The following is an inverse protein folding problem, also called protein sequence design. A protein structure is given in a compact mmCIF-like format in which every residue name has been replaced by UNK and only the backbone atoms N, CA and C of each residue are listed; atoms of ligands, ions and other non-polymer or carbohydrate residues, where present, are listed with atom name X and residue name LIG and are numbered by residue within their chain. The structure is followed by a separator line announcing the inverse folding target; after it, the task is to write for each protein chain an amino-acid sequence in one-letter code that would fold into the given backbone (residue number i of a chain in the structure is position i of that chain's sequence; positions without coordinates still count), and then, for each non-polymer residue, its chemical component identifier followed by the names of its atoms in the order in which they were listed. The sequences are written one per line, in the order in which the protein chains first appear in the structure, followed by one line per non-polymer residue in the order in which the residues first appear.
data_IF_400566354068
#
_entry.id   IF_400566354068
#
_cell.length_a   1.000
_cell.length_b   1.000
_cell.length_c   1.000
_cell.angle_alpha   90.00
_cell.angle_beta   90.00
_cell.angle_gamma   90.00
#
_symmetry.space_group_name_H-M   'P 1'
#
loop_
_entity.id
_entity.type
_entity.pdbx_description
1 polymer ?
#
# COMPACT_ATOMS: atom_id res chain seq x y z
N UNK A 1 -0.96 31.66 -10.92
CA UNK A 1 -1.65 30.07 -10.26
C UNK A 1 -1.04 29.10 -10.75
N UNK A 2 0.02 28.15 -10.57
CA UNK A 2 0.33 27.25 -10.91
C UNK A 2 -0.29 26.27 -10.33
N UNK A 3 -1.38 25.27 -11.06
CA UNK A 3 -1.44 24.22 -10.25
C UNK A 3 -0.33 23.25 -10.82
N UNK A 4 0.40 23.15 -9.74
CA UNK A 4 1.59 22.25 -9.72
C UNK A 4 0.65 20.87 -9.35
N UNK A 5 0.61 20.04 -10.49
CA UNK A 5 0.44 18.84 -10.49
C UNK A 5 1.36 17.93 -9.32
N UNK A 6 1.24 18.54 -8.14
CA UNK A 6 1.77 17.16 -7.58
C UNK A 6 1.55 15.79 -7.57
N UNK A 7 2.26 15.10 -8.44
CA UNK A 7 2.25 13.58 -8.35
C UNK A 7 2.43 13.09 -6.86
N UNK A 8 1.16 12.80 -6.39
CA UNK A 8 0.92 12.47 -4.84
C UNK A 8 1.80 11.35 -4.53
N UNK A 9 1.81 10.29 -5.51
CA UNK A 9 2.98 9.42 -5.36
C UNK A 9 4.45 9.46 -5.63
N UNK A 10 5.02 10.62 -5.18
CA UNK A 10 6.59 10.83 -5.32
C UNK A 10 7.64 10.49 -4.34
N UNK A 11 8.17 9.62 -4.59
CA UNK A 11 9.23 9.16 -3.25
C UNK A 11 10.70 10.64 -3.36
N UNK A 12 10.72 10.84 -1.79
CA UNK A 12 12.12 11.80 -2.01
C UNK A 12 13.47 11.35 -2.29
N UNK A 13 14.21 12.13 -2.83
CA UNK A 13 15.28 11.57 -3.58
C UNK A 13 16.29 11.10 -2.85
N UNK A 14 16.48 11.39 -0.78
CA UNK A 14 17.35 10.45 -0.61
C UNK A 14 16.40 9.56 0.01
N UNK A 15 15.25 9.36 0.12
CA UNK A 15 14.76 7.90 0.46
C UNK A 15 15.06 6.96 -1.01
N UNK A 16 15.18 7.38 -2.02
CA UNK A 16 15.55 6.94 -3.45
C UNK A 16 16.92 5.95 -3.55
N UNK A 17 17.69 7.16 -3.39
CA UNK A 17 19.01 7.03 -3.12
C UNK A 17 19.38 5.85 -2.16
N UNK A 18 19.00 6.15 -1.07
CA UNK A 18 19.53 5.06 0.09
C UNK A 18 19.20 3.67 -0.26
N UNK A 19 17.22 3.79 -0.72
CA UNK A 19 16.81 2.04 -1.21
C UNK A 19 17.80 1.73 -2.14
N UNK A 20 18.08 2.01 -3.40
CA UNK A 20 18.66 1.87 -4.14
C UNK A 20 19.80 1.19 -3.94
N UNK A 21 20.64 2.17 -3.51
CA UNK A 21 21.82 1.26 -2.62
C UNK A 21 21.91 0.48 -2.09
N UNK A 22 20.68 0.34 -0.90
CA UNK A 22 20.73 -1.24 -0.05
C UNK A 22 19.95 -2.13 -0.78
N UNK A 23 19.50 -1.85 -2.08
CA UNK A 23 18.81 -2.86 -2.47
C UNK A 23 19.21 -2.92 -4.47
N UNK A 24 20.49 -3.37 -4.45
CA UNK A 24 20.95 -2.96 -5.73
C UNK A 24 20.48 -4.35 -7.26
N UNK A 25 19.32 -5.48 -6.17
CA UNK A 25 19.06 -6.10 -7.15
C UNK A 25 17.55 -5.53 -7.32
N UNK A 26 17.28 -4.85 -6.79
CA UNK A 26 15.64 -4.51 -6.51
C UNK A 26 14.98 -5.41 -5.35
N UNK A 27 14.26 -4.81 -4.95
CA UNK A 27 12.73 -5.98 -4.19
C UNK A 27 11.22 -5.64 -5.17
N UNK A 28 10.44 -6.72 -4.64
CA UNK A 28 8.94 -7.22 -5.28
C UNK A 28 8.65 -5.44 -4.31
N UNK A 29 8.68 -5.06 -3.41
CA UNK A 29 8.26 -3.70 -3.53
C UNK A 29 8.42 -2.22 -3.75
N UNK A 30 9.74 -2.77 -4.40
CA UNK A 30 10.36 -1.36 -5.36
C UNK A 30 9.73 -1.71 -6.24
N UNK A 31 9.85 -2.81 -7.25
CA UNK A 31 8.25 -3.08 -8.36
C UNK A 31 6.99 -2.71 -8.24
N UNK A 32 6.45 -2.73 -7.01
CA UNK A 32 4.88 -2.50 -6.38
C UNK A 32 4.89 -0.99 -6.42
N UNK A 33 5.78 -0.35 -6.00
CA UNK A 33 5.83 1.21 -6.61
C UNK A 33 6.11 1.88 -8.06
N UNK A 34 6.67 0.98 -8.49
CA UNK A 34 6.48 1.62 -10.19
C UNK A 34 5.17 1.09 -10.85
N UNK A 35 4.50 0.30 -10.23
CA UNK A 35 3.38 -0.31 -10.78
C UNK A 35 1.99 0.39 -10.19
N UNK A 36 2.07 0.86 -8.99
CA UNK A 36 1.52 1.68 -8.70
C UNK A 36 1.25 3.38 -9.02
N UNK A 37 2.66 3.63 -9.44
CA UNK A 37 2.61 5.03 -10.14
C UNK A 37 2.15 5.13 -11.46
N UNK A 38 2.25 3.82 -12.23
CA UNK A 38 1.29 3.86 -13.00
C UNK A 38 -0.24 3.80 -12.88
N UNK A 39 -0.19 2.99 -12.07
CA UNK A 39 -2.00 3.16 -11.81
C UNK A 39 -2.36 4.09 -11.25
N UNK A 40 -1.38 5.19 -10.86
CA UNK A 40 -1.96 6.90 -9.94
C UNK A 40 -1.99 7.61 -11.46
N UNK A 41 -1.58 7.44 -12.99
CA UNK A 41 -1.79 7.71 -13.99
C UNK A 41 -3.38 7.73 -14.12
N UNK A 42 -3.94 6.66 -14.48
CA UNK A 42 -5.37 6.37 -14.39
C UNK A 42 -6.26 7.07 -13.96
N UNK A 43 -6.86 7.71 -14.49
CA UNK A 43 -7.67 8.53 -14.19
C UNK A 43 -9.14 8.09 -13.72
N UNK A 44 -9.77 7.02 -13.96
CA UNK A 44 -10.38 5.91 -13.24
C UNK A 44 -9.77 6.17 -11.72
N UNK A 45 -8.83 5.44 -11.42
CA UNK A 45 -8.07 4.81 -10.40
C UNK A 45 -7.73 6.42 -9.05
N UNK A 46 -7.52 7.47 -9.97
CA UNK A 46 -7.70 9.11 -9.22
C UNK A 46 -8.94 9.35 -8.55
N UNK A 47 -9.89 9.17 -9.72
CA UNK A 47 -11.69 9.18 -9.08
C UNK A 47 -11.51 8.36 -8.05
N UNK A 48 -10.97 7.33 -7.89
CA UNK A 48 -11.49 6.33 -6.87
C UNK A 48 -10.90 6.92 -5.35
N UNK A 49 -9.69 6.78 -5.66
CA UNK A 49 -8.78 7.72 -4.33
C UNK A 49 -9.87 9.12 -4.10
N UNK A 50 -9.95 10.01 -4.79
CA UNK A 50 -10.83 10.93 -4.18
C UNK A 50 -12.09 10.45 -3.79
N UNK A 51 -12.83 9.75 -4.44
CA UNK A 51 -14.23 8.67 -3.10
C UNK A 51 -14.38 7.97 -2.42
N UNK A 52 -12.40 7.76 -1.59
CA UNK A 52 -11.94 7.27 -0.59
C UNK A 52 -12.23 8.17 0.79
N UNK A 53 -12.37 7.76 1.73
CA UNK A 53 -12.66 8.73 3.36
C UNK A 53 -11.51 9.51 3.43
N UNK A 54 -11.00 9.87 3.31
CA UNK A 54 -10.34 10.62 4.36
C UNK A 54 -9.94 10.16 5.71
N UNK A 55 -8.67 9.76 5.80
CA UNK A 55 -7.64 9.11 6.95
C UNK A 55 -6.22 10.24 6.94
N UNK A 56 -5.35 9.71 8.46
CA UNK A 56 -4.60 9.71 8.74
C UNK A 56 -3.01 9.92 7.89
N UNK A 57 -3.21 8.71 6.89
CA UNK A 57 -2.81 8.24 5.60
C UNK A 57 -3.97 8.53 4.07
N UNK A 58 -3.13 8.47 2.89
CA UNK A 58 -3.58 8.14 2.05
C UNK A 58 -4.03 6.98 2.06
N UNK A 59 -5.84 6.72 1.48
CA UNK A 59 -6.20 5.42 1.04
C UNK A 59 -5.28 4.10 -0.02
N UNK A 60 -4.69 5.17 -0.62
CA UNK A 60 -3.97 4.12 -1.29
C UNK A 60 -2.34 3.49 -0.35
N UNK A 61 -2.04 4.49 -0.04
CA UNK A 61 -1.00 3.94 1.24
C UNK A 61 -1.42 2.85 2.68
N UNK A 62 -2.77 3.20 2.78
CA UNK A 62 -3.78 2.35 4.01
C UNK A 62 -4.11 0.92 2.99
N UNK A 63 -4.30 0.87 1.44
CA UNK A 63 -4.50 -0.14 0.75
C UNK A 63 -3.22 -0.83 0.15
N UNK A 64 -2.08 -0.23 0.18
CA UNK A 64 -0.40 -0.74 -0.17
C UNK A 64 -0.11 -1.64 1.56
N UNK A 65 -0.46 -1.22 2.29
CA UNK A 65 0.56 -1.29 3.59
C UNK A 65 -0.47 -2.72 3.79
N UNK A 66 -2.29 -2.85 3.66
CA UNK A 66 -2.91 -4.03 3.49
C UNK A 66 -2.17 -4.97 3.06
N UNK A 67 -1.72 -5.08 1.53
CA UNK A 67 -1.53 -5.94 0.53
C UNK A 67 -0.18 -6.20 1.41
N UNK A 68 0.81 -5.80 1.52
CA UNK A 68 2.26 -5.64 2.31
C UNK A 68 2.00 -6.92 3.20
N UNK A 69 1.07 -6.28 4.19
CA UNK A 69 0.60 -7.07 5.54
C UNK A 69 0.29 -8.48 5.40
N UNK A 70 -0.27 -8.58 4.59
CA UNK A 70 -1.06 -10.11 3.61
C UNK A 70 0.26 -10.68 3.43
N UNK A 71 1.18 -10.12 2.82
CA UNK A 71 2.24 -11.31 1.58
C UNK A 71 3.26 -11.38 3.03
N UNK A 72 3.40 -10.34 4.03
CA UNK A 72 4.20 -11.12 4.81
C UNK A 72 3.61 -11.45 5.75
N UNK A 73 1.99 -11.92 6.36
CA UNK A 73 1.53 -12.63 7.44
C UNK A 73 1.95 -12.10 8.65
N UNK A 74 1.58 -10.79 7.99
CA UNK A 74 2.02 -9.70 9.65
C UNK A 74 0.60 -9.43 10.66
N UNK A 75 0.60 -9.15 11.52
CA UNK A 75 -0.29 -8.23 12.66
C UNK A 75 -0.60 -7.37 12.37
N UNK A 76 -1.72 -6.32 12.65
CA UNK A 76 -1.48 -4.39 12.90
C UNK A 76 -0.48 -3.95 13.78
N UNK A 77 -0.21 -4.93 14.97
CA UNK A 77 0.91 -3.90 15.34
C UNK A 77 2.47 -4.62 15.07
N UNK A 78 2.40 -5.80 14.53
CA UNK A 78 4.09 -5.86 13.86
C UNK A 78 4.40 -5.01 12.52
N UNK A 79 2.85 -4.75 11.94
CA UNK A 79 3.06 -3.39 10.96
C UNK A 79 3.19 -2.56 11.69
N UNK A 80 2.86 -1.95 12.79
CA UNK A 80 3.32 -0.69 13.35
C UNK A 80 4.39 -0.77 13.99
N UNK A 81 5.05 -1.62 14.59
CA UNK A 81 6.80 -1.51 14.41
C UNK A 81 7.48 -1.74 13.73
N UNK A 82 7.46 -2.35 12.34
CA UNK A 82 8.35 -2.91 11.46
C UNK A 82 8.36 -1.67 10.39
N UNK A 83 7.32 -1.10 10.12
CA UNK A 83 7.16 -0.39 9.04
C UNK A 83 8.57 0.60 9.23
N UNK A 84 8.62 1.20 10.27
CA UNK A 84 9.26 2.76 11.01
C UNK A 84 10.63 2.15 10.34
N UNK A 85 11.15 1.40 10.58
CA UNK A 85 12.92 0.36 10.45
C UNK A 85 12.71 -0.04 9.05
N UNK A 86 11.80 -0.35 8.55
CA UNK A 86 12.16 -0.73 6.79
C UNK A 86 11.67 0.05 5.86
N UNK A 87 13.03 -0.04 5.50
CA UNK A 87 13.82 0.89 3.88
C UNK A 87 12.90 0.81 2.75
N UNK A 88 12.53 -0.51 2.55
CA UNK A 88 11.90 -1.02 0.95
C UNK A 88 10.61 -0.49 1.45
N UNK A 89 9.47 -0.55 2.74
CA UNK A 89 8.11 -0.11 2.75
C UNK A 89 8.04 1.34 2.46
N UNK A 90 9.32 2.22 2.85
CA UNK A 90 9.22 3.17 3.07
C UNK A 90 9.35 3.95 1.80
N UNK A 91 9.80 2.98 1.32
CA UNK A 91 10.05 3.32 -0.76
C UNK A 91 8.60 3.23 -1.38
N UNK A 92 7.97 1.81 -1.05
CA UNK A 92 7.23 1.57 -1.66
C UNK A 92 5.75 2.74 -1.50
N UNK A 93 5.77 3.06 -0.23
CA UNK A 93 4.57 3.60 -0.07
C UNK A 93 5.16 5.48 0.03
N UNK A 94 6.25 5.82 -0.82
CA UNK A 94 6.68 7.34 -0.84
C UNK A 94 6.45 8.04 0.33
N UNK A 95 7.40 7.40 1.17
CA UNK A 95 7.20 8.09 2.23
C UNK A 95 8.90 8.42 2.73
N UNK A 96 9.36 9.80 3.28
CA UNK A 96 10.50 9.86 3.81
C UNK A 96 11.08 8.78 4.69
N UNK A 97 12.18 8.58 4.70
CA UNK A 97 13.20 7.62 5.76
C UNK A 97 12.96 8.68 7.85
N UNK A 98 12.98 10.22 7.45
CA UNK A 98 13.31 10.58 8.82
C UNK A 98 11.90 11.13 9.29
N UNK A 99 11.05 11.55 8.61
CA UNK A 99 10.15 12.29 8.99
C UNK A 99 8.55 11.28 8.88
N UNK A 100 8.54 9.74 8.74
CA UNK A 100 8.10 9.34 9.28
C UNK A 100 7.95 8.09 10.43
N UNK A 101 7.35 8.38 11.35
CA UNK A 101 7.73 8.38 12.87
C UNK A 101 7.21 6.74 13.17
N UNK A 102 6.03 6.43 12.99
CA UNK A 102 5.28 5.45 13.27
C UNK A 102 3.43 5.13 12.83
N UNK A 103 2.87 4.30 12.83
CA UNK A 103 1.49 4.22 12.00
C UNK A 103 1.04 4.18 13.44
N UNK A 104 -0.29 4.00 13.78
CA UNK A 104 -1.12 3.92 14.77
C UNK A 104 -1.95 2.14 14.44
N UNK A 105 -1.80 1.06 15.00
CA UNK A 105 -2.54 -0.31 14.79
C UNK A 105 -3.82 0.31 14.55
N UNK A 106 -4.33 0.91 15.08
CA UNK A 106 -5.83 1.67 15.10
C UNK A 106 -6.19 2.00 13.84
N UNK A 107 -5.33 2.79 13.51
CA UNK A 107 -5.59 3.29 11.85
C UNK A 107 -6.18 1.56 11.21
N UNK A 108 -5.31 1.06 10.71
CA UNK A 108 -5.70 -0.26 10.28
C UNK A 108 -6.81 -1.12 10.29
N UNK A 109 -6.82 -1.07 11.83
CA UNK A 109 -8.52 -1.45 11.87
C UNK A 109 -9.30 -0.66 11.59
N UNK A 110 -9.32 0.72 11.80
CA UNK A 110 -10.90 1.72 10.58
C UNK A 110 -10.76 1.58 9.51
N UNK A 111 -9.74 1.25 8.66
CA UNK A 111 -9.63 1.24 7.29
C UNK A 111 -10.15 -0.12 6.74
N UNK A 112 -9.99 -1.22 7.51
CA UNK A 112 -10.70 -2.58 7.42
C UNK A 112 -12.27 -2.42 7.65
N UNK A 113 -12.35 -1.89 8.75
CA UNK A 113 -14.25 -1.26 8.68
C UNK A 113 -14.68 -0.75 7.15
N UNK A 114 -13.93 0.09 7.00
CA UNK A 114 -14.31 0.83 5.54
C UNK A 114 -14.39 -0.16 4.28
N UNK A 115 -13.03 -1.48 4.32
CA UNK A 115 -13.04 -1.90 3.29
C UNK A 115 -14.26 -3.17 3.31
N UNK A 116 -15.01 -3.38 4.69
CA UNK A 116 -15.80 -4.41 4.85
C UNK A 116 -17.29 -3.82 4.15
N UNK A 117 -17.52 -2.36 3.92
CA UNK A 117 -18.58 -1.54 3.21
C UNK A 117 -18.89 -2.00 1.99
N UNK A 118 -17.48 -2.29 1.14
CA UNK A 118 -17.44 -2.66 -0.13
C UNK A 118 -17.96 -1.18 -1.23
N UNK A 119 -17.47 -0.30 -0.60
CA UNK A 119 -17.72 0.68 -1.78
C UNK A 119 -16.39 1.16 -2.17
N UNK A 120 -15.78 2.40 -2.26
CA UNK A 120 -15.16 2.91 -2.86
C UNK A 120 -13.43 2.76 -2.63
N UNK A 121 -13.16 2.07 -0.87
CA UNK A 121 -12.33 1.55 -0.79
C UNK A 121 -12.05 0.50 -1.02
N UNK A 122 -12.77 -0.23 -1.38
CA UNK A 122 -12.87 -1.61 -1.31
C UNK A 122 -13.08 -1.74 -2.61
N UNK A 123 -13.12 -0.87 -3.78
CA UNK A 123 -13.22 -0.87 -5.46
C UNK A 123 -11.58 -0.71 -5.44
N UNK A 124 -10.87 0.40 -4.53
CA UNK A 124 -9.58 0.76 -4.83
C UNK A 124 -8.73 -0.08 -4.25
N UNK A 125 -8.86 -1.20 -3.41
CA UNK A 125 -7.68 -2.23 -2.56
C UNK A 125 -7.93 -3.46 -4.25
N UNK A 126 -9.16 -4.07 -4.24
CA UNK A 126 -9.10 -4.40 -5.65
C UNK A 126 -8.82 -4.17 -6.69
N UNK A 127 -8.82 -3.26 -7.54
CA UNK A 127 -7.71 -2.99 -8.66
C UNK A 127 -6.55 -2.60 -8.05
N UNK A 128 -6.09 -2.49 -7.08
CA UNK A 128 -4.35 -2.57 -6.79
C UNK A 128 -4.18 -3.93 -6.86
N UNK A 129 -4.95 -5.02 -6.72
CA UNK A 129 -4.56 -6.51 -6.24
C UNK A 129 -4.28 -6.66 -7.74
N UNK A 130 -5.29 -6.42 -8.18
CA UNK A 130 -5.95 -6.86 -9.80
C UNK A 130 -4.80 -6.67 -10.70
N UNK A 131 -4.51 -5.41 -10.14
CA UNK A 131 -2.51 -5.03 -10.89
C UNK A 131 -1.34 -5.79 -10.69
N UNK A 132 -1.21 -5.70 -9.20
CA UNK A 132 -0.10 -6.34 -9.14
C UNK A 132 -0.41 -8.18 -8.91
N UNK A 133 -1.44 -8.90 -9.26
CA UNK A 133 -1.71 -9.85 -9.64
C UNK A 133 -1.00 -10.38 -11.08
N UNK A 134 -1.59 -9.15 -11.68
CA UNK A 134 -1.37 -9.38 -13.02
C UNK A 134 0.25 -9.13 -13.82
N UNK A 135 1.14 -8.69 -12.44
CA UNK A 135 2.15 -8.22 -12.78
C UNK A 135 3.46 -9.06 -12.04
N UNK A 136 2.40 -10.34 -11.47
CA UNK A 136 2.99 -11.58 -10.69
C UNK A 136 3.89 -10.51 -9.27
N UNK A 137 3.31 -9.34 -8.51
CA UNK A 137 4.20 -9.25 -7.46
C UNK A 137 3.27 -9.85 -6.40
N UNK A 138 2.46 -10.23 -6.10
CA UNK A 138 1.92 -11.39 -5.01
C UNK A 138 2.38 -12.75 -5.10
N UNK A 139 3.17 -13.11 -3.79
CA UNK A 139 3.27 -14.12 -3.59
C UNK A 139 2.68 -15.75 -3.98
N UNK A 140 1.17 -14.88 -3.35
CA UNK A 140 0.42 -16.07 -3.49
C UNK A 140 -0.57 -16.32 -5.01
N UNK A 141 -0.27 -15.64 -6.03
CA UNK A 141 -0.83 -15.38 -7.29
C UNK A 141 -1.25 -16.17 -7.95
N UNK A 142 -1.57 -17.90 -7.04
CA UNK A 142 -2.27 -18.98 -7.46
C UNK A 142 -3.68 -18.63 -6.81
N UNK A 143 -4.21 -17.89 -6.22
CA UNK A 143 -5.52 -17.64 -5.33
C UNK A 143 -6.46 -17.71 -6.44
N UNK A 144 -7.16 -18.20 -7.43
CA UNK A 144 -8.17 -17.80 -8.26
C UNK A 144 -8.46 -16.88 -8.05
N UNK A 145 -9.54 -16.42 -6.31
CA UNK A 145 -10.26 -15.25 -6.06
C UNK A 145 -9.67 -14.61 -4.93
N UNK A 146 -8.45 -14.19 -5.57
CA UNK A 146 -7.61 -13.20 -4.42
C UNK A 146 -8.25 -12.00 -4.74
N UNK A 147 -9.30 -11.46 -3.91
CA UNK A 147 -9.84 -10.07 -3.73
C UNK A 147 -10.12 -9.96 -2.16
N UNK A 148 -10.23 -8.48 -1.99
CA UNK A 148 -10.67 -7.83 -0.73
C UNK A 148 -10.70 -8.46 0.01
N UNK A 149 -11.77 -9.34 0.42
CA UNK A 149 -12.33 -9.84 1.30
C UNK A 149 -11.49 -11.23 1.64
N UNK A 150 -10.71 -11.97 0.69
CA UNK A 150 -9.92 -13.38 1.09
C UNK A 150 -8.40 -12.34 1.86
N UNK A 151 -7.99 -11.09 1.24
CA UNK A 151 -7.34 -10.70 1.99
C UNK A 151 -7.38 -10.36 3.79
N UNK A 152 -8.85 -9.68 3.82
CA UNK A 152 -8.89 -9.50 5.20
C UNK A 152 -9.46 -10.58 6.12
N UNK A 153 -10.03 -11.57 5.42
CA UNK A 153 -10.06 -13.12 6.26
C UNK A 153 -8.96 -13.44 6.76
N UNK A 154 -7.80 -13.83 5.87
CA UNK A 154 -6.45 -13.78 6.28
C UNK A 154 -5.91 -13.23 7.28
N UNK A 155 -5.78 -12.01 7.20
CA UNK A 155 -5.38 -10.78 8.22
C UNK A 155 -6.11 -10.73 9.71
N UNK A 156 -7.45 -11.22 9.78
CA UNK A 156 -8.02 -11.50 11.11
C UNK A 156 -7.87 -12.80 11.40
N UNK A 157 -7.43 -13.74 10.69
CA UNK A 157 -6.69 -15.45 11.47
C UNK A 157 -5.71 -14.91 11.84
N UNK A 158 -4.92 -14.41 11.77
CA UNK A 158 -3.38 -13.85 12.06
C UNK A 158 -3.16 -13.09 13.53
N UNK A 159 -4.68 -12.86 13.62
CA UNK A 159 -4.39 -11.79 15.36
C UNK A 159 -5.86 -12.66 16.49
N UNK A 160 -5.75 -13.41 15.97
CA UNK A 160 -6.23 -14.94 16.67
C UNK A 160 -5.75 -15.27 17.76
#
# INVERSE_FOLDING_TARGET
MTLETQTLWTIPEQTALVVRASFPKGNIYIKMYEELEELYQEEEFKLLCSQCRQFALSPVKLALITLMQWCEKLTDTEVANLLPARLDWKYALGLDLTEFKNIDPKLLTKWRKQLIKKEAEWQLLNKMIARFRDKKLLKNGRVKQMDSTYILSAICSLNG
#
